data_IF_659062538010
#
_entry.id   IF_659062538010
#
_cell.length_a   1.000
_cell.length_b   1.000
_cell.length_c   1.000
_cell.angle_alpha   90.00
_cell.angle_beta   90.00
_cell.angle_gamma   90.00
#
_symmetry.space_group_name_H-M   'P 1'
#
loop_
_entity.id
_entity.type
_entity.pdbx_description
1 polymer ?
#
# COMPACT_ATOMS: atom_id res chain seq x y z
N UNK A 1 4.71 62.23 -42.66
CA UNK A 1 6.58 61.93 -42.91
C UNK A 1 6.86 61.10 -42.23
N UNK A 2 7.92 60.42 -43.49
CA UNK A 2 8.65 58.99 -43.26
C UNK A 2 10.05 59.52 -43.15
N UNK A 3 11.81 59.33 -42.22
CA UNK A 3 11.55 57.43 -41.84
C UNK A 3 11.79 57.86 -40.01
N UNK A 4 12.44 56.44 -39.41
CA UNK A 4 12.94 55.93 -39.16
C UNK A 4 12.72 54.90 -38.21
N UNK A 5 13.44 53.52 -38.02
CA UNK A 5 14.06 52.23 -38.56
C UNK A 5 13.73 50.86 -38.86
N UNK A 6 14.32 50.28 -39.40
CA UNK A 6 14.49 48.59 -39.30
C UNK A 6 14.88 48.60 -38.11
N UNK A 7 14.69 47.18 -37.17
CA UNK A 7 15.40 45.80 -37.38
C UNK A 7 14.53 44.71 -37.45
N UNK A 8 15.53 43.49 -38.08
CA UNK A 8 14.81 42.76 -38.57
C UNK A 8 14.44 41.12 -37.56
N UNK A 9 13.72 40.32 -37.19
CA UNK A 9 13.76 39.11 -37.06
C UNK A 9 14.50 37.90 -37.02
N UNK A 10 15.28 38.08 -36.09
CA UNK A 10 16.39 36.37 -36.48
C UNK A 10 15.20 35.38 -35.72
N UNK A 11 15.81 34.49 -36.35
CA UNK A 11 15.41 33.03 -36.03
C UNK A 11 16.71 32.60 -34.84
N UNK A 12 16.44 31.86 -33.69
CA UNK A 12 16.98 31.41 -32.43
C UNK A 12 16.63 30.33 -31.96
N UNK A 13 16.79 29.24 -32.53
CA UNK A 13 16.31 27.94 -31.89
C UNK A 13 17.30 27.28 -30.81
N UNK A 14 16.87 27.53 -29.39
CA UNK A 14 16.96 27.62 -27.73
C UNK A 14 16.95 25.92 -27.84
N UNK A 15 17.53 24.85 -27.99
CA UNK A 15 17.28 23.65 -26.98
C UNK A 15 17.35 24.27 -25.70
N UNK A 16 16.40 23.61 -25.08
CA UNK A 16 15.56 23.09 -23.65
C UNK A 16 17.08 21.92 -23.63
N UNK A 17 17.80 22.17 -22.86
CA UNK A 17 18.71 21.36 -21.82
C UNK A 17 17.85 20.43 -20.97
N UNK A 18 18.43 18.70 -21.14
CA UNK A 18 17.69 18.08 -20.03
C UNK A 18 18.69 18.74 -18.88
N UNK A 19 17.74 18.80 -18.02
CA UNK A 19 18.52 19.23 -16.58
C UNK A 19 19.58 17.73 -16.44
N UNK A 20 20.22 18.37 -15.72
CA UNK A 20 21.60 17.27 -15.66
C UNK A 20 21.41 16.68 -14.12
N UNK A 21 22.12 15.21 -14.40
CA UNK A 21 22.13 14.61 -13.28
C UNK A 21 23.35 15.22 -12.16
N UNK A 22 22.66 15.53 -10.88
CA UNK A 22 23.22 16.36 -10.00
C UNK A 22 24.10 15.01 -9.36
N UNK A 23 24.91 14.89 -9.81
CA UNK A 23 26.60 13.65 -9.22
C UNK A 23 26.11 13.96 -7.47
N UNK A 24 25.43 12.46 -7.07
CA UNK A 24 25.31 12.75 -5.50
C UNK A 24 26.88 11.70 -5.08
N UNK A 25 27.70 12.43 -5.59
CA UNK A 25 29.15 11.93 -4.95
C UNK A 25 29.63 11.55 -3.42
N UNK A 26 28.46 12.41 -2.66
CA UNK A 26 28.60 12.15 -1.40
C UNK A 26 28.47 11.54 -0.13
N UNK A 27 27.77 10.76 -0.82
CA UNK A 27 27.17 9.20 0.18
C UNK A 27 28.50 7.75 -0.13
N UNK A 28 29.82 8.03 -0.41
CA UNK A 28 30.81 7.18 0.00
C UNK A 28 31.51 7.60 0.68
N UNK A 29 30.63 7.74 2.33
CA UNK A 29 31.26 7.74 3.46
C UNK A 29 31.43 6.65 4.14
N UNK A 30 32.35 5.87 3.90
CA UNK A 30 33.02 4.91 5.09
C UNK A 30 31.59 3.82 5.47
N UNK A 31 30.86 3.53 4.61
CA UNK A 31 30.37 2.01 4.72
C UNK A 31 31.45 0.54 4.35
N UNK A 32 32.60 0.48 5.73
CA UNK A 32 33.21 -0.89 5.11
C UNK A 32 32.27 -2.49 5.51
N UNK A 33 31.38 -2.52 4.10
CA UNK A 33 30.03 -3.75 3.87
C UNK A 33 31.43 -4.57 4.20
N UNK A 34 31.52 -5.13 4.51
CA UNK A 34 31.77 -7.26 4.46
C UNK A 34 31.18 -7.76 3.33
N UNK A 35 30.70 -7.04 2.14
CA UNK A 35 30.24 -7.78 0.86
C UNK A 35 31.18 -7.14 -0.27
N UNK A 36 32.10 -6.69 0.68
CA UNK A 36 32.68 -5.29 -0.32
C UNK A 36 33.51 -5.83 -1.89
N UNK A 37 34.46 -4.60 -2.22
CA UNK A 37 35.25 -5.22 -3.26
C UNK A 37 36.61 -6.08 -2.67
N UNK A 38 36.14 -7.04 -2.15
CA UNK A 38 36.71 -8.04 -1.86
C UNK A 38 36.55 -9.66 -2.78
N UNK A 39 37.65 -10.53 -1.95
CA UNK A 39 37.64 -11.49 -3.15
C UNK A 39 35.82 -12.47 -2.57
N UNK A 40 35.33 -12.50 -3.76
CA UNK A 40 33.72 -12.96 -3.63
C UNK A 40 34.78 -14.87 -4.12
N UNK A 41 34.90 -15.79 -3.46
CA UNK A 41 34.95 -17.23 -3.61
C UNK A 41 34.10 -17.42 -4.31
N UNK A 42 34.07 -17.53 -6.02
CA UNK A 42 32.85 -17.88 -7.04
C UNK A 42 32.19 -19.02 -6.41
N UNK A 43 30.72 -18.86 -6.51
CA UNK A 43 29.47 -19.56 -6.09
C UNK A 43 29.00 -20.84 -7.55
N UNK A 44 30.78 -21.35 -7.72
CA UNK A 44 30.85 -22.60 -8.31
C UNK A 44 30.43 -24.15 -7.83
N UNK A 45 30.81 -24.09 -6.78
CA UNK A 45 30.50 -25.06 -5.98
C UNK A 45 29.27 -24.91 -5.21
N UNK A 46 28.14 -25.74 -5.58
CA UNK A 46 26.66 -25.78 -4.74
C UNK A 46 26.91 -26.24 -3.86
N UNK A 47 27.72 -27.39 -3.08
CA UNK A 47 28.03 -27.94 -1.64
C UNK A 47 28.20 -26.99 -0.81
N UNK A 48 29.51 -25.98 -1.21
CA UNK A 48 30.22 -25.07 -0.20
C UNK A 48 29.37 -23.91 0.25
N UNK A 49 27.85 -23.83 -0.64
CA UNK A 49 26.97 -22.59 -0.42
C UNK A 49 26.50 -22.38 0.92
N UNK A 50 26.76 -20.89 1.63
CA UNK A 50 26.03 -20.79 2.86
C UNK A 50 25.15 -19.40 3.18
N UNK A 51 24.18 -20.18 3.83
CA UNK A 51 22.73 -19.77 4.10
C UNK A 51 23.15 -17.72 4.07
N UNK A 52 22.61 -16.65 3.90
CA UNK A 52 22.74 -15.34 3.93
C UNK A 52 22.17 -14.69 5.15
N UNK A 53 22.91 -14.22 5.50
CA UNK A 53 22.04 -13.19 6.49
C UNK A 53 21.41 -11.90 6.12
N UNK A 54 19.95 -12.30 6.93
CA UNK A 54 19.06 -10.76 5.81
C UNK A 54 19.19 -10.08 7.44
N UNK A 55 19.91 -8.95 7.67
CA UNK A 55 19.36 -7.97 8.02
C UNK A 55 18.21 -6.67 7.70
N UNK A 56 17.53 -6.50 8.56
CA UNK A 56 15.99 -5.73 8.27
C UNK A 56 16.08 -4.33 9.49
N UNK A 57 15.92 -3.34 9.13
CA UNK A 57 15.92 -1.96 9.19
C UNK A 57 14.21 -1.88 9.46
N UNK A 58 14.02 -1.76 11.19
CA UNK A 58 12.55 -1.14 11.86
C UNK A 58 13.16 0.08 12.21
N UNK A 59 11.53 0.57 11.37
CA UNK A 59 11.02 2.04 11.73
C UNK A 59 9.90 1.89 12.79
N UNK A 60 9.79 2.92 13.78
CA UNK A 60 8.50 2.79 14.70
C UNK A 60 8.41 1.58 15.36
N UNK A 61 7.92 1.89 16.77
CA UNK A 61 7.52 0.14 17.30
C UNK A 61 6.94 -0.54 16.17
N UNK A 62 7.45 -2.09 16.35
CA UNK A 62 6.46 -2.68 15.05
C UNK A 62 5.91 -4.01 15.88
N UNK A 63 5.30 -4.61 15.72
CA UNK A 63 4.44 -5.61 16.96
C UNK A 63 5.79 -6.76 16.51
N UNK A 64 5.71 -7.33 17.84
CA UNK A 64 6.58 -8.84 18.58
C UNK A 64 5.92 -9.85 17.13
N UNK A 65 4.53 -9.78 17.15
CA UNK A 65 3.90 -11.05 16.21
C UNK A 65 4.46 -11.06 14.88
N UNK A 66 5.05 -9.91 14.47
CA UNK A 66 5.48 -9.84 13.15
C UNK A 66 6.79 -9.91 13.19
N UNK A 67 7.36 -9.32 13.83
CA UNK A 67 9.05 -9.33 13.95
C UNK A 67 9.40 -11.03 14.30
N UNK A 68 8.48 -11.57 14.80
CA UNK A 68 8.46 -13.34 15.36
C UNK A 68 8.48 -13.83 13.95
N UNK A 69 7.80 -13.57 12.44
CA UNK A 69 7.53 -13.88 11.31
C UNK A 69 9.14 -14.15 10.58
N UNK A 70 9.91 -13.45 10.99
CA UNK A 70 11.97 -13.52 10.86
C UNK A 70 12.38 -14.70 11.61
N UNK A 71 13.02 -15.71 11.07
CA UNK A 71 13.41 -16.54 11.80
C UNK A 71 15.03 -16.33 12.30
N UNK A 72 15.97 -16.38 13.57
CA UNK A 72 16.47 -15.89 13.99
C UNK A 72 18.03 -16.26 13.09
N UNK A 73 17.53 -17.50 12.50
CA UNK A 73 18.89 -18.05 12.22
C UNK A 73 19.44 -17.62 10.85
N UNK A 74 18.33 -16.73 10.40
CA UNK A 74 18.61 -16.25 8.80
C UNK A 74 18.17 -14.78 8.83
N UNK A 75 17.91 -14.45 10.10
CA UNK A 75 17.37 -12.97 9.81
C UNK A 75 17.93 -11.96 11.06
N UNK A 76 18.60 -10.82 11.08
CA UNK A 76 18.87 -9.87 11.78
C UNK A 76 17.95 -8.86 11.91
N UNK A 77 17.21 -7.72 13.00
CA UNK A 77 16.13 -7.38 12.97
C UNK A 77 17.01 -6.02 13.80
N UNK A 78 16.68 -4.92 13.18
CA UNK A 78 17.57 -3.98 13.59
C UNK A 78 16.91 -2.92 13.80
N UNK A 79 16.83 -1.89 15.06
CA UNK A 79 16.43 -0.59 14.76
C UNK A 79 17.63 0.95 14.10
N UNK A 80 16.74 1.78 13.63
CA UNK A 80 17.46 2.79 13.59
C UNK A 80 18.91 2.55 12.77
N UNK A 81 19.81 3.54 13.23
CA UNK A 81 21.33 3.59 12.94
C UNK A 81 22.41 2.49 13.00
N UNK A 82 21.44 1.14 13.89
CA UNK A 82 22.16 0.12 14.09
C UNK A 82 21.84 -0.97 12.96
N UNK A 83 21.22 -0.19 12.06
CA UNK A 83 20.79 -1.39 10.73
C UNK A 83 21.53 -0.38 9.85
N UNK A 84 22.59 0.04 9.67
CA UNK A 84 23.31 0.61 8.30
C UNK A 84 23.45 -0.55 6.99
N UNK A 85 23.47 -1.54 7.17
CA UNK A 85 23.94 -2.81 6.35
C UNK A 85 22.30 -3.63 5.93
N UNK A 86 21.23 -2.82 6.32
CA UNK A 86 19.56 -3.72 5.86
C UNK A 86 19.47 -3.90 4.52
N UNK A 87 19.04 -5.15 4.07
CA UNK A 87 18.72 -5.41 2.78
C UNK A 87 17.07 -5.27 2.61
N UNK A 88 16.48 -5.11 3.72
CA UNK A 88 15.14 -4.68 4.19
C UNK A 88 14.91 -3.34 4.63
N UNK A 89 13.57 -2.81 4.53
CA UNK A 89 13.03 -2.01 5.81
C UNK A 89 11.83 -1.94 6.16
N UNK A 90 11.14 -2.18 7.09
CA UNK A 90 10.38 -2.62 7.60
C UNK A 90 9.83 -1.30 8.69
N UNK A 91 8.41 -0.53 8.30
CA UNK A 91 7.93 0.56 8.85
C UNK A 91 6.67 1.01 8.80
N UNK A 92 5.90 1.63 10.01
CA UNK A 92 4.43 2.10 10.16
C UNK A 92 4.09 3.96 9.69
N UNK A 93 4.23 4.42 10.60
CA UNK A 93 4.40 5.69 10.17
C UNK A 93 5.47 7.09 9.76
N UNK A 94 7.01 6.34 9.90
CA UNK A 94 7.55 7.36 10.00
C UNK A 94 7.70 7.90 8.44
N UNK A 95 8.07 8.51 8.18
CA UNK A 95 7.97 9.24 6.77
C UNK A 95 9.47 8.83 6.11
N UNK A 96 9.89 8.13 5.08
CA UNK A 96 11.21 7.46 5.14
C UNK A 96 11.47 8.35 4.04
N UNK A 97 12.52 9.31 4.42
CA UNK A 97 13.55 9.57 3.57
C UNK A 97 14.47 9.36 2.21
N UNK A 98 14.37 9.71 1.05
CA UNK A 98 15.76 9.16 0.11
C UNK A 98 17.17 8.55 0.51
N UNK A 99 18.14 9.61 1.28
CA UNK A 99 19.49 9.09 1.69
C UNK A 99 19.71 8.27 3.16
N UNK A 100 17.53 7.70 3.59
CA UNK A 100 17.73 7.05 4.91
C UNK A 100 17.26 5.44 4.06
N UNK A 101 17.63 5.20 2.43
CA UNK A 101 17.53 4.02 1.76
C UNK A 101 19.11 3.77 1.41
N UNK A 102 20.19 3.08 1.99
CA UNK A 102 20.99 2.46 1.70
C UNK A 102 20.91 1.63 0.30
N UNK A 103 22.27 1.24 -0.22
CA UNK A 103 22.35 0.79 -1.71
C UNK A 103 22.47 -0.66 -1.07
N UNK A 104 22.40 -1.43 -0.17
CA UNK A 104 22.05 -2.67 0.09
C UNK A 104 20.65 -2.91 -0.04
N UNK A 105 19.77 -1.81 0.12
CA UNK A 105 17.61 -2.28 0.44
C UNK A 105 17.36 -2.55 -0.98
N UNK A 106 16.91 -4.00 -0.77
CA UNK A 106 16.39 -4.53 -1.74
C UNK A 106 14.56 -4.61 -1.84
N UNK A 107 14.49 -4.52 -0.63
CA UNK A 107 12.93 -4.45 -0.28
C UNK A 107 12.22 -3.38 0.84
N UNK A 108 11.31 -2.72 0.60
CA UNK A 108 10.66 -1.81 1.87
C UNK A 108 8.57 -2.74 1.95
N UNK A 109 8.59 -2.42 3.01
CA UNK A 109 7.24 -2.82 3.86
C UNK A 109 7.00 -1.90 4.58
N UNK A 110 5.57 -1.22 4.12
CA UNK A 110 4.83 -0.63 5.11
C UNK A 110 3.83 -1.16 6.22
N UNK A 111 3.48 -1.68 7.25
CA UNK A 111 2.60 -2.33 8.22
C UNK A 111 1.25 -1.38 7.98
N UNK A 112 0.87 -0.93 6.78
CA UNK A 112 -0.16 -0.04 6.71
C UNK A 112 -0.56 -0.21 5.20
N UNK A 113 -1.77 0.58 5.22
CA UNK A 113 -2.66 0.13 3.29
C UNK A 113 -2.71 1.17 2.95
N UNK A 114 -2.48 2.84 2.98
CA UNK A 114 -1.65 3.88 2.46
C UNK A 114 -0.08 3.48 2.38
N UNK A 115 0.46 4.24 1.62
CA UNK A 115 2.01 4.36 1.24
C UNK A 115 2.47 5.67 1.28
N UNK A 116 1.52 7.17 1.80
CA UNK A 116 1.71 8.72 1.20
C UNK A 116 3.85 8.77 2.37
N UNK A 117 3.79 7.86 3.58
CA UNK A 117 5.04 8.57 3.90
C UNK A 117 6.32 7.49 3.23
N UNK A 118 6.11 6.83 1.96
CA UNK A 118 7.61 6.26 1.26
C UNK A 118 7.86 7.28 0.19
N UNK A 119 8.42 7.84 -0.11
CA UNK A 119 8.89 7.84 -1.52
C UNK A 119 8.11 7.40 -2.99
N UNK A 120 7.51 6.43 -3.18
CA UNK A 120 7.53 5.18 -3.98
C UNK A 120 8.28 5.44 -5.27
N UNK A 121 7.92 6.88 -6.12
CA UNK A 121 8.54 7.04 -7.60
C UNK A 121 9.84 6.59 -7.17
N UNK A 122 10.81 7.50 -6.52
CA UNK A 122 11.99 7.33 -6.26
C UNK A 122 12.21 5.47 -6.30
N UNK A 123 11.84 4.97 -5.23
CA UNK A 123 11.99 3.77 -4.88
C UNK A 123 11.82 2.66 -6.38
N UNK A 124 11.00 2.76 -7.15
CA UNK A 124 10.56 2.26 -8.14
C UNK A 124 11.85 2.68 -9.42
N UNK A 125 12.29 3.46 -9.74
CA UNK A 125 13.61 3.91 -10.53
C UNK A 125 14.96 3.83 -9.94
N UNK A 126 15.12 3.18 -8.51
CA UNK A 126 15.95 2.43 -7.75
C UNK A 126 15.93 0.82 -7.75
N UNK A 127 14.53 0.09 -8.25
CA UNK A 127 14.48 -0.88 -8.69
C UNK A 127 13.81 -1.47 -7.49
N UNK A 128 13.58 -1.28 -6.21
CA UNK A 128 12.92 -1.24 -4.84
C UNK A 128 11.59 -1.38 -5.36
N UNK A 129 11.22 -2.20 -4.58
CA UNK A 129 9.34 -2.74 -4.46
C UNK A 129 9.65 -2.47 -3.05
N UNK A 130 7.70 -1.35 -3.23
CA UNK A 130 7.24 -0.94 -1.97
C UNK A 130 6.00 -2.01 -1.62
N UNK A 131 5.61 -2.39 -0.63
CA UNK A 131 4.52 -3.41 -0.30
C UNK A 131 3.98 -3.04 0.69
N UNK A 132 2.60 -2.95 0.44
CA UNK A 132 1.93 -2.13 2.02
C UNK A 132 1.09 -3.67 2.48
N UNK A 133 0.11 -3.47 3.28
CA UNK A 133 -0.57 -4.84 3.57
C UNK A 133 -2.16 -4.52 3.48
N UNK A 134 -2.93 -4.55 2.41
CA UNK A 134 -4.14 -4.65 2.04
C UNK A 134 -4.86 -5.59 3.04
N UNK A 135 -6.29 -5.03 3.29
CA UNK A 135 -6.89 -5.95 3.93
C UNK A 135 -6.47 -5.94 5.58
N UNK A 136 -5.39 -6.02 5.92
CA UNK A 136 -4.93 -6.55 7.35
C UNK A 136 -5.32 -5.77 8.64
N UNK A 137 -6.04 -4.63 8.08
CA UNK A 137 -6.74 -3.85 9.64
C UNK A 137 -8.72 -4.06 8.75
N UNK A 138 -8.96 -4.57 7.82
CA UNK A 138 -10.22 -4.95 7.28
C UNK A 138 -11.27 -5.18 8.44
N UNK A 139 -10.78 -6.36 9.43
CA UNK A 139 -11.73 -5.90 10.11
C UNK A 139 -12.20 -5.20 11.28
N UNK A 140 -10.86 -4.51 11.81
CA UNK A 140 -11.34 -3.30 12.55
C UNK A 140 -11.90 -2.22 12.01
N UNK A 141 -11.36 -2.13 11.04
CA UNK A 141 -12.04 -0.65 10.19
C UNK A 141 -13.89 -1.11 9.69
N UNK A 142 -14.15 -2.36 9.56
CA UNK A 142 -15.53 -2.61 9.60
C UNK A 142 -15.99 -2.92 10.90
N UNK A 143 -15.59 -3.14 12.09
CA UNK A 143 -16.30 -2.77 13.39
C UNK A 143 -16.58 -1.65 13.73
N UNK A 144 -15.40 -0.76 13.37
CA UNK A 144 -16.01 0.64 13.82
C UNK A 144 -16.86 1.48 12.80
N UNK A 145 -16.93 0.81 11.88
CA UNK A 145 -18.38 1.25 10.59
C UNK A 145 -19.33 0.74 11.37
N UNK A 146 -19.42 -0.16 11.33
CA UNK A 146 -20.75 -1.08 12.68
C UNK A 146 -20.98 -0.48 13.47
N UNK A 147 -19.98 0.08 14.58
CA UNK A 147 -19.84 1.30 15.75
C UNK A 147 -20.73 2.69 15.04
N UNK A 148 -20.16 3.08 14.31
CA UNK A 148 -20.63 4.32 13.44
C UNK A 148 -21.83 4.19 13.12
N UNK A 149 -22.47 3.13 12.57
CA UNK A 149 -23.54 3.34 12.32
C UNK A 149 -24.83 2.95 13.61
N UNK A 150 -24.53 2.07 14.83
CA UNK A 150 -25.15 2.64 15.88
C UNK A 150 -24.75 4.06 16.23
N UNK A 151 -23.98 4.56 16.28
CA UNK A 151 -23.95 6.77 17.28
C UNK A 151 -24.53 7.01 16.32
N UNK A 152 -24.29 7.26 14.75
CA UNK A 152 -25.72 8.01 14.14
C UNK A 152 -27.28 7.56 14.07
N UNK A 153 -27.24 6.22 14.98
CA UNK A 153 -28.85 5.26 14.88
C UNK A 153 -29.28 5.62 16.21
N UNK A 154 -29.00 5.86 17.07
CA UNK A 154 -29.32 5.61 18.62
C UNK A 154 -29.03 6.71 19.74
N UNK A 155 -28.06 8.07 19.30
CA UNK A 155 -27.91 9.49 19.76
C UNK A 155 -27.20 9.15 21.18
N UNK A 156 -25.92 8.04 20.91
CA UNK A 156 -24.97 6.99 21.96
C UNK A 156 -24.32 8.54 22.69
N UNK A 157 -23.91 9.29 21.65
CA UNK A 157 -23.09 10.44 22.62
C UNK A 157 -24.08 11.87 23.01
N UNK A 158 -24.84 11.61 22.84
CA UNK A 158 -25.77 13.15 22.76
C UNK A 158 -26.16 12.35 24.28
N UNK A 159 -26.50 11.55 24.62
CA UNK A 159 -26.92 10.69 25.89
C UNK A 159 -26.25 10.82 27.09
N UNK A 160 -24.67 10.56 26.44
CA UNK A 160 -24.13 10.21 27.28
C UNK A 160 -23.38 11.69 27.82
N UNK A 161 -23.08 12.62 26.71
CA UNK A 161 -22.96 13.83 27.41
C UNK A 161 -24.03 14.83 27.98
N UNK A 162 -25.18 14.50 28.41
CA UNK A 162 -26.22 14.71 28.93
C UNK A 162 -26.20 13.95 30.44
N UNK A 163 -26.02 12.78 30.66
CA UNK A 163 -25.62 12.16 31.79
C UNK A 163 -24.25 12.70 32.19
N UNK A 164 -23.51 13.32 32.00
CA UNK A 164 -22.40 14.08 32.78
C UNK A 164 -22.82 15.48 33.22
N UNK A 165 -23.83 15.65 32.01
CA UNK A 165 -23.94 17.59 32.67
C UNK A 165 -24.86 17.29 33.31
N UNK A 166 -25.72 16.38 33.63
CA UNK A 166 -27.29 16.52 34.32
C UNK A 166 -25.74 15.79 35.96
N UNK A 167 -24.75 15.12 35.80
CA UNK A 167 -24.29 14.10 36.88
C UNK A 167 -23.69 15.51 37.93
N UNK A 168 -22.94 16.47 37.06
CA UNK A 168 -22.27 17.76 37.51
C UNK A 168 -23.31 18.64 38.49
N UNK A 169 -24.98 18.54 37.34
CA UNK A 169 -25.72 19.46 38.70
C UNK A 169 -26.39 18.55 39.65
N UNK A 170 -25.73 17.31 40.12
CA UNK A 170 -26.72 16.38 40.85
C UNK A 170 -27.90 16.07 40.24
N UNK A 171 -28.79 16.42 39.35
CA UNK A 171 -29.71 16.29 38.88
C UNK A 171 -29.87 14.83 37.76
N UNK A 172 -28.79 13.60 37.73
CA UNK A 172 -28.67 13.02 36.67
C UNK A 172 -29.94 11.80 37.02
N UNK A 173 -30.24 11.45 38.50
CA UNK A 173 -31.54 9.89 39.09
C UNK A 173 -32.36 10.99 39.15
N UNK A 174 -33.08 12.17 38.57
CA UNK A 174 -34.42 12.77 38.98
C UNK A 174 -34.85 12.78 37.48
N UNK A 175 -34.10 13.05 36.87
CA UNK A 175 -34.25 13.81 35.48
C UNK A 175 -34.00 12.32 34.31
N UNK A 176 -33.14 11.43 34.83
CA UNK A 176 -32.68 10.26 33.24
C UNK A 176 -33.92 9.81 32.90
N UNK A 177 -35.06 9.78 33.94
CA UNK A 177 -36.36 8.80 33.15
C UNK A 177 -36.72 9.49 32.38
N UNK A 178 -37.58 11.18 32.98
CA UNK A 178 -38.14 11.93 32.46
C UNK A 178 -37.20 12.59 31.24
N UNK A 179 -36.08 12.55 30.39
CA UNK A 179 -35.16 13.61 29.80
C UNK A 179 -35.24 12.05 28.29
N UNK A 180 -35.27 11.12 28.43
CA UNK A 180 -35.06 9.91 27.84
C UNK A 180 -35.88 10.09 26.48
N UNK A 181 -37.08 10.93 26.52
CA UNK A 181 -37.73 10.50 25.50
C UNK A 181 -37.05 11.78 24.04
N UNK A 182 -36.12 12.59 24.78
CA UNK A 182 -35.05 13.14 23.95
C UNK A 182 -34.01 12.30 22.99
N UNK A 183 -34.01 11.30 23.51
CA UNK A 183 -32.96 10.42 22.69
C UNK A 183 -33.61 9.09 22.09
N UNK A 184 -35.30 9.58 21.68
CA UNK A 184 -35.07 8.40 20.58
C UNK A 184 -34.56 8.17 19.21
N UNK A 185 -34.23 7.12 18.67
CA UNK A 185 -33.14 6.47 18.09
C UNK A 185 -33.91 5.81 17.46
N UNK A 186 -33.43 4.46 16.32
CA UNK A 186 -33.96 3.94 15.13
C UNK A 186 -32.77 2.85 15.41
N UNK A 187 -34.17 1.45 14.98
CA UNK A 187 -32.84 0.40 14.71
C UNK A 187 -32.51 0.32 13.18
N UNK A 188 -31.24 -0.63 12.83
CA UNK A 188 -30.96 -0.96 12.15
C UNK A 188 -31.68 -2.05 10.87
N UNK A 189 -31.64 -3.33 11.58
CA UNK A 189 -33.27 -4.24 10.95
C UNK A 189 -34.25 -3.64 9.74
N UNK A 190 -34.14 -3.78 9.14
CA UNK A 190 -35.17 -3.64 7.66
C UNK A 190 -34.75 -2.10 6.96
N UNK A 191 -33.40 -1.42 7.45
CA UNK A 191 -32.74 -0.40 7.03
C UNK A 191 -32.01 -0.85 5.64
N UNK A 192 -31.50 0.07 4.70
CA UNK A 192 -31.22 0.17 4.03
C UNK A 192 -29.71 0.66 3.62
N UNK A 193 -28.28 -0.31 3.78
CA UNK A 193 -26.97 0.40 3.83
C UNK A 193 -26.72 0.38 2.24
N UNK A 194 -26.01 1.40 1.61
CA UNK A 194 -25.27 1.12 0.46
C UNK A 194 -23.86 1.34 0.76
N UNK A 195 -23.31 0.58 0.69
CA UNK A 195 -21.93 0.24 0.62
C UNK A 195 -20.89 0.61 -1.35
N UNK A 196 -20.31 2.09 -0.96
CA UNK A 196 -19.37 2.91 -1.90
C UNK A 196 -18.02 2.56 -1.77
N UNK A 197 -17.48 1.32 -2.72
CA UNK A 197 -16.45 0.64 -2.63
C UNK A 197 -16.42 -1.30 -2.29
N UNK A 198 -16.23 -1.67 -2.59
CA UNK A 198 -16.32 -3.81 -2.37
C UNK A 198 -15.29 -4.46 -2.22
N UNK A 199 -14.24 -3.52 -2.39
CA UNK A 199 -13.22 -3.70 -1.47
C UNK A 199 -13.35 -4.88 -0.11
N UNK A 200 -11.73 -4.75 0.72
CA UNK A 200 -11.63 -6.11 1.83
C UNK A 200 -12.58 -5.14 2.83
N UNK A 201 -12.77 -4.25 3.48
CA UNK A 201 -14.04 -3.32 4.25
C UNK A 201 -15.09 -3.70 3.84
N UNK A 202 -15.61 -2.64 2.72
CA UNK A 202 -16.54 -2.68 2.06
C UNK A 202 -17.29 -4.48 2.17
N UNK A 203 -16.54 -5.13 1.46
CA UNK A 203 -17.42 -6.88 1.43
C UNK A 203 -17.53 -7.06 2.87
N UNK A 204 -16.26 -6.76 3.34
CA UNK A 204 -17.05 -7.21 5.18
C UNK A 204 -18.27 -6.38 5.99
N UNK A 205 -18.25 -5.39 5.88
CA UNK A 205 -19.44 -4.32 6.34
C UNK A 205 -20.69 -5.03 5.54
N UNK A 206 -20.34 -5.23 4.44
CA UNK A 206 -21.62 -5.90 3.50
C UNK A 206 -22.54 -7.01 4.07
N UNK A 207 -21.73 -7.65 4.69
CA UNK A 207 -21.86 -9.41 5.23
C UNK A 207 -22.30 -8.99 6.65
N UNK A 208 -21.57 -8.56 7.10
CA UNK A 208 -22.11 -7.78 8.37
C UNK A 208 -23.35 -7.16 8.82
N UNK A 209 -23.49 -6.35 7.75
CA UNK A 209 -24.78 -5.16 8.10
C UNK A 209 -25.92 -6.34 6.95
N UNK A 210 -25.87 -7.66 6.56
CA UNK A 210 -26.80 -8.22 5.98
C UNK A 210 -27.46 -9.46 6.90
N UNK A 211 -26.36 -9.98 8.02
CA UNK A 211 -26.55 -10.43 8.80
C UNK A 211 -27.13 -9.83 10.49
N UNK A 212 -27.05 -8.16 10.21
CA UNK A 212 -27.88 -7.75 11.52
C UNK A 212 -29.25 -7.13 10.66
N UNK A 213 -29.87 -8.10 9.43
CA UNK A 213 -31.27 -7.74 8.86
C UNK A 213 -31.19 -7.14 8.16
N UNK A 214 -29.83 -5.74 8.01
CA UNK A 214 -30.43 -4.53 6.73
C UNK A 214 -30.57 -5.34 4.99
N UNK A 215 -31.08 -4.33 4.59
CA UNK A 215 -30.68 -4.85 2.79
C UNK A 215 -29.60 -3.80 2.31
N UNK A 216 -28.75 -4.37 1.33
CA UNK A 216 -27.48 -4.23 0.95
C UNK A 216 -27.46 -3.66 -0.37
N UNK A 217 -27.13 -2.67 -0.81
CA UNK A 217 -26.58 -1.81 -2.05
C UNK A 217 -25.03 -2.02 -1.92
N UNK A 218 -24.76 -1.95 -3.29
CA UNK A 218 -23.38 -2.13 -3.63
C UNK A 218 -22.74 -1.04 -4.97
N UNK A 219 -22.01 -0.40 -4.63
CA UNK A 219 -21.02 0.04 -5.98
C UNK A 219 -19.99 0.11 -6.14
N UNK A 220 -18.94 -0.64 -7.00
CA UNK A 220 -17.51 -0.63 -7.00
C UNK A 220 -17.23 -0.82 -8.74
N UNK A 221 -17.14 0.21 -9.22
CA UNK A 221 -16.02 0.51 -10.29
C UNK A 221 -14.89 -0.85 -10.64
N UNK A 222 -14.26 -1.02 -9.67
CA UNK A 222 -12.55 -1.92 -10.04
C UNK A 222 -13.27 -3.32 -9.31
N UNK A 223 -14.59 -3.99 -9.14
CA UNK A 223 -14.80 -5.22 -8.34
C UNK A 223 -13.86 -6.47 -8.68
N UNK A 224 -12.86 -6.78 -8.16
CA UNK A 224 -12.37 -8.15 -8.27
C UNK A 224 -13.30 -9.23 -8.39
N UNK A 225 -12.72 -10.06 -9.49
CA UNK A 225 -13.78 -11.16 -9.05
C UNK A 225 -13.42 -11.85 -7.86
N UNK A 226 -12.29 -11.92 -6.84
CA UNK A 226 -11.92 -12.24 -5.97
C UNK A 226 -12.83 -11.55 -4.55
N UNK A 227 -12.74 -10.18 -5.05
CA UNK A 227 -13.76 -9.30 -4.07
C UNK A 227 -15.28 -9.84 -4.47
N UNK A 228 -15.83 -10.10 -5.38
CA UNK A 228 -16.88 -10.37 -5.30
C UNK A 228 -17.25 -11.71 -5.05
N UNK A 229 -16.62 -12.52 -4.85
CA UNK A 229 -17.16 -14.15 -4.56
C UNK A 229 -16.96 -13.61 -2.56
N UNK A 230 -16.44 -13.20 -2.32
CA UNK A 230 -16.97 -12.37 -0.47
C UNK A 230 -18.13 -11.77 -0.55
N UNK A 231 -18.57 -11.14 -1.87
CA UNK A 231 -19.82 -10.51 -1.51
C UNK A 231 -21.40 -11.46 -0.93
N UNK A 232 -22.11 -10.93 0.10
CA UNK A 232 -23.64 -11.18 -0.05
C UNK A 232 -24.06 -11.83 -0.78
N UNK A 233 -24.73 -12.87 -0.99
CA UNK A 233 -25.58 -13.15 -2.38
C UNK A 233 -26.79 -12.17 -2.58
N UNK A 234 -27.41 -11.48 -1.37
CA UNK A 234 -28.53 -10.62 -1.99
C UNK A 234 -28.19 -9.10 -2.18
N UNK A 235 -26.87 -9.03 -2.17
CA UNK A 235 -26.66 -7.80 -2.44
C UNK A 235 -26.60 -6.94 -3.87
N UNK A 236 -27.42 -6.07 -3.89
CA UNK A 236 -28.30 -5.29 -5.10
C UNK A 236 -26.71 -4.08 -5.59
N UNK A 237 -25.69 -5.02 -6.73
CA UNK A 237 -24.87 -3.73 -7.27
C UNK A 237 -25.56 -2.89 -8.16
N UNK A 238 -25.16 -1.59 -8.06
CA UNK A 238 -25.61 -0.78 -8.60
C UNK A 238 -24.40 -0.22 -9.95
N UNK A 239 -24.82 0.72 -10.50
CA UNK A 239 -24.04 1.08 -11.74
C UNK A 239 -23.44 2.54 -11.56
N UNK A 240 -23.53 3.46 -10.73
CA UNK A 240 -23.26 4.53 -10.21
C UNK A 240 -23.63 4.95 -8.27
N UNK A 241 -23.11 5.92 -8.02
CA UNK A 241 -22.77 6.18 -6.45
C UNK A 241 -24.23 6.87 -6.27
N UNK A 242 -24.76 7.74 -7.34
CA UNK A 242 -26.18 7.76 -7.10
C UNK A 242 -27.33 6.98 -6.90
N UNK A 243 -27.42 6.25 -8.23
CA UNK A 243 -28.30 5.15 -7.86
C UNK A 243 -28.03 4.18 -6.78
N UNK A 244 -26.84 4.00 -6.10
CA UNK A 244 -26.47 3.18 -4.49
C UNK A 244 -27.40 4.08 -3.84
N UNK A 245 -27.07 5.41 -3.79
CA UNK A 245 -27.77 6.00 -2.42
C UNK A 245 -28.44 6.33 -1.81
N UNK A 246 -29.55 6.16 -3.31
CA UNK A 246 -31.10 7.02 -3.26
C UNK A 246 -32.16 6.80 -2.27
N UNK A 247 -31.44 5.15 -2.06
CA UNK A 247 -32.58 4.53 -1.29
C UNK A 247 -31.86 4.40 0.13
N UNK A 248 -30.63 4.35 0.39
CA UNK A 248 -30.26 4.42 1.61
C UNK A 248 -30.63 4.86 3.06
N UNK A 249 -30.83 4.62 3.39
CA UNK A 249 -30.31 5.15 5.32
C UNK A 249 -28.99 5.27 5.94
N UNK A 250 -28.18 4.34 5.28
CA UNK A 250 -26.79 4.60 5.77
C UNK A 250 -26.06 4.31 4.50
N UNK A 251 -24.93 5.11 4.53
CA UNK A 251 -23.79 5.39 3.41
C UNK A 251 -22.48 4.68 3.87
N UNK A 252 -21.70 3.95 3.47
CA UNK A 252 -20.43 3.68 3.71
C UNK A 252 -19.44 3.44 2.64
N UNK A 253 -18.26 4.27 3.17
CA UNK A 253 -17.81 4.91 2.09
C UNK A 253 -16.57 4.22 2.40
N UNK A 254 -15.76 3.56 1.51
CA UNK A 254 -14.93 2.56 0.92
C UNK A 254 -13.61 2.70 0.07
N UNK A 255 -13.93 3.65 -1.05
CA UNK A 255 -12.68 3.78 -1.91
C UNK A 255 -12.11 4.03 -1.50
N UNK A 256 -10.97 4.00 -2.49
CA UNK A 256 -9.52 4.86 -2.40
C UNK A 256 -9.74 6.65 -2.12
N UNK A 257 -8.85 7.31 -1.78
CA UNK A 257 -8.87 8.93 -2.30
C UNK A 257 -7.29 8.72 -3.54
N UNK A 258 -8.40 9.06 -4.77
CA UNK A 258 -7.70 9.34 -6.26
C UNK A 258 -7.06 11.25 -6.16
N UNK A 259 -6.26 11.53 -6.06
CA UNK A 259 -6.02 12.98 -6.94
C UNK A 259 -5.94 12.85 -8.53
N UNK A 260 -6.00 14.33 -9.12
CA UNK A 260 -5.87 14.58 -10.32
C UNK A 260 -7.42 14.83 -10.86
N UNK A 261 -7.58 14.70 -12.10
CA UNK A 261 -8.94 14.47 -13.14
C UNK A 261 -9.57 13.34 -13.12
N UNK A 262 -10.64 13.49 -12.93
CA UNK A 262 -11.30 11.98 -13.01
C UNK A 262 -10.92 10.89 -11.21
N UNK A 263 -10.35 11.70 -10.38
CA UNK A 263 -9.89 11.32 -9.16
C UNK A 263 -11.41 10.78 -8.37
N UNK A 264 -10.92 10.86 -6.83
CA UNK A 264 -12.71 10.90 -6.00
C UNK A 264 -12.38 11.56 -5.08
N UNK A 265 -11.28 13.26 -5.39
CA UNK A 265 -11.66 14.34 -4.36
C UNK A 265 -13.09 14.87 -4.57
N UNK A 266 -13.48 15.19 -3.02
CA UNK A 266 -15.04 15.76 -3.41
C UNK A 266 -16.23 14.92 -3.58
N UNK A 267 -15.99 13.34 -4.03
CA UNK A 267 -16.85 12.64 -5.05
C UNK A 267 -18.04 12.39 -4.16
N UNK A 268 -18.20 12.76 -3.05
CA UNK A 268 -19.62 13.12 -1.87
C UNK A 268 -19.99 14.37 -2.10
N UNK A 269 -19.98 14.88 -3.19
CA UNK A 269 -20.17 16.82 -3.16
C UNK A 269 -22.23 17.22 -3.40
N UNK A 270 -22.50 18.26 -3.97
CA UNK A 270 -23.65 18.37 -4.13
C UNK A 270 -24.97 17.10 -4.26
N UNK A 271 -24.40 16.94 -5.63
CA UNK A 271 -25.29 16.17 -6.71
C UNK A 271 -25.17 15.06 -6.23
N UNK A 272 -24.38 14.42 -5.21
CA UNK A 272 -24.65 13.14 -4.75
C UNK A 272 -25.21 13.19 -3.50
N UNK A 273 -25.09 14.36 -2.52
CA UNK A 273 -25.83 14.66 -1.34
C UNK A 273 -27.18 14.79 -1.57
N UNK A 274 -27.62 15.40 -2.76
CA UNK A 274 -29.03 15.82 -3.63
C UNK A 274 -29.69 14.36 -3.30
N UNK A 275 -29.28 13.58 -3.66
CA UNK A 275 -30.26 11.87 -3.49
C UNK A 275 -29.98 10.97 -2.20
N UNK A 276 -29.69 11.93 -1.14
CA UNK A 276 -29.72 11.16 0.56
C UNK A 276 -31.05 11.54 0.98
N UNK A 277 -31.55 10.66 1.55
CA UNK A 277 -32.49 10.58 2.47
C UNK A 277 -32.53 12.03 3.53
N UNK A 278 -33.42 12.60 3.97
CA UNK A 278 -33.16 13.41 4.82
C UNK A 278 -32.23 13.08 6.36
N UNK A 279 -32.86 12.22 6.58
CA UNK A 279 -32.62 11.38 7.59
C UNK A 279 -31.22 10.32 7.34
N UNK A 280 -30.58 10.15 6.08
CA UNK A 280 -28.99 9.46 5.94
C UNK A 280 -27.89 9.40 6.97
N UNK A 281 -27.56 8.42 7.48
CA UNK A 281 -26.07 8.20 7.90
C UNK A 281 -24.98 8.15 6.97
N UNK A 282 -24.03 9.49 6.57
CA UNK A 282 -23.16 9.07 5.90
C UNK A 282 -21.90 8.75 6.93
N UNK A 283 -20.97 7.89 6.86
CA UNK A 283 -19.88 6.98 7.19
C UNK A 283 -18.97 6.87 6.27
N UNK A 284 -17.50 7.84 6.92
CA UNK A 284 -16.45 7.79 5.80
C UNK A 284 -15.35 7.65 7.20
N UNK A 285 -14.56 6.14 6.84
CA UNK A 285 -14.12 6.15 7.56
C UNK A 285 -12.60 5.09 6.47
N UNK A 286 -13.07 5.76 5.10
CA UNK A 286 -12.01 5.40 4.08
C UNK A 286 -11.27 7.05 3.93
N UNK A 287 -11.13 7.76 3.45
CA UNK A 287 -10.41 9.32 3.45
C UNK A 287 -11.12 10.29 3.27
N UNK A 288 -10.88 11.58 4.24
CA UNK A 288 -11.62 12.31 4.66
C UNK A 288 -12.16 13.38 3.18
N UNK A 289 -10.45 13.48 2.41
CA UNK A 289 -10.97 14.07 0.96
C UNK A 289 -12.17 13.46 -0.26
N UNK A 290 -12.64 12.39 0.00
CA UNK A 290 -13.78 11.72 -0.06
C UNK A 290 -15.05 12.68 -0.35
N UNK A 291 -15.09 13.71 1.13
CA UNK A 291 -16.46 14.45 1.10
C UNK A 291 -16.46 15.97 1.16
N UNK A 292 -17.01 16.63 0.05
CA UNK A 292 -16.96 18.14 0.26
C UNK A 292 -17.88 18.09 1.95
N UNK A 293 -16.71 19.40 2.27
CA UNK A 293 -17.02 19.59 4.18
C UNK A 293 -18.18 20.85 3.60
N UNK A 294 -18.10 21.40 2.56
CA UNK A 294 -19.39 22.61 2.17
C UNK A 294 -20.84 22.36 2.60
N UNK A 295 -20.60 21.41 1.08
CA UNK A 295 -21.79 20.83 0.82
C UNK A 295 -22.63 19.47 1.82
N UNK A 296 -21.57 19.21 2.73
CA UNK A 296 -22.10 18.30 3.49
C UNK A 296 -22.35 19.10 4.79
N UNK A 297 -21.87 20.11 5.19
CA UNK A 297 -21.99 21.12 6.46
C UNK A 297 -23.56 21.56 5.90
N UNK A 298 -23.91 22.02 4.66
CA UNK A 298 -25.03 22.54 4.05
C UNK A 298 -26.60 22.02 4.50
N UNK A 299 -25.89 20.40 4.16
CA UNK A 299 -26.74 19.34 3.98
C UNK A 299 -27.31 19.15 5.59
N UNK A 300 -26.64 18.92 6.50
CA UNK A 300 -26.47 18.46 7.93
C UNK A 300 -27.06 19.70 8.65
N UNK A 301 -26.94 21.45 8.23
CA UNK A 301 -27.33 22.30 8.75
C UNK A 301 -29.16 22.45 8.33
N UNK A 302 -29.37 21.60 7.78
CA UNK A 302 -30.92 21.71 6.58
C UNK A 302 -31.46 20.41 7.29
N UNK A 303 -30.90 19.26 7.38
CA UNK A 303 -31.56 17.88 7.65
C UNK A 303 -31.06 17.54 8.90
N UNK A 304 -32.09 16.21 9.02
CA UNK A 304 -31.70 15.05 10.44
C UNK A 304 -30.83 14.35 10.18
N UNK A 305 -30.42 14.23 9.14
CA UNK A 305 -29.38 12.90 8.90
C UNK A 305 -28.07 13.28 9.62
N UNK A 306 -27.06 11.88 9.45
CA UNK A 306 -25.68 12.18 10.41
C UNK A 306 -23.96 12.11 9.75
N UNK A 307 -23.51 12.61 10.16
CA UNK A 307 -21.89 12.25 9.46
C UNK A 307 -21.30 12.03 10.76
N UNK A 308 -20.50 10.88 10.25
CA UNK A 308 -19.71 9.85 10.93
C UNK A 308 -18.47 9.85 10.31
N UNK A 309 -17.42 10.29 10.72
CA UNK A 309 -15.97 10.17 10.40
C UNK A 309 -15.17 10.07 11.16
N UNK A 310 -13.71 9.24 10.47
CA UNK A 310 -12.45 9.07 10.94
C UNK A 310 -11.55 9.90 10.87
N UNK A 311 -12.29 11.33 10.54
CA UNK A 311 -10.99 12.89 9.82
C UNK A 311 -11.57 13.71 10.21
N UNK A 312 -10.71 14.55 11.27
CA UNK A 312 -10.80 15.87 11.39
C UNK A 312 -11.17 16.44 10.74
N UNK A 313 -12.24 17.35 10.42
CA UNK A 313 -12.74 18.37 9.67
C UNK A 313 -13.18 19.54 10.22
N UNK A 314 -12.40 20.77 9.42
CA UNK A 314 -12.32 22.04 10.49
C UNK A 314 -14.07 22.78 10.23
N UNK A 315 -14.71 22.31 9.50
CA UNK A 315 -15.75 22.64 9.39
C UNK A 315 -16.97 22.35 9.68
N UNK A 316 -16.80 20.49 9.69
CA UNK A 316 -17.74 19.42 10.63
C UNK A 316 -17.40 19.06 12.14
N UNK A 317 -16.32 19.13 12.72
CA UNK A 317 -16.43 18.96 14.08
C UNK A 317 -17.40 19.10 14.72
N UNK A 318 -17.55 20.66 14.78
CA UNK A 318 -18.51 21.42 15.77
C UNK A 318 -20.22 21.19 15.69
N UNK A 319 -20.34 20.55 14.17
CA UNK A 319 -21.81 20.28 13.43
C UNK A 319 -22.37 19.20 14.79
N UNK A 320 -23.64 19.55 15.44
CA UNK A 320 -24.20 18.81 16.53
C UNK A 320 -25.17 17.29 15.58
N UNK A 321 -24.86 17.59 14.29
CA UNK A 321 -25.46 16.16 13.12
C UNK A 321 -24.02 15.94 12.96
N UNK A 322 -22.72 15.96 13.31
CA UNK A 322 -21.13 14.88 13.22
C UNK A 322 -20.71 14.61 14.42
N UNK A 323 -20.17 13.45 13.90
CA UNK A 323 -19.74 12.64 15.15
C UNK A 323 -18.37 12.16 14.50
N UNK A 324 -17.37 12.86 14.94
CA UNK A 324 -15.59 13.13 14.26
C UNK A 324 -14.84 11.99 14.96
N UNK A 325 -14.08 11.62 14.63
CA UNK A 325 -13.26 10.31 15.91
C UNK A 325 -12.06 10.55 15.14
N UNK A 326 -10.81 10.37 16.02
CA UNK A 326 -9.17 10.78 15.70
C UNK A 326 -8.40 9.61 15.20
N UNK A 327 -8.94 9.02 14.10
CA UNK A 327 -8.35 7.98 13.14
C UNK A 327 -7.99 6.97 13.37
N UNK A 328 -9.00 6.30 13.96
CA UNK A 328 -9.11 5.03 14.95
C UNK A 328 -9.00 3.36 14.13
N UNK A 329 -10.23 3.83 12.99
CA UNK A 329 -10.34 2.49 11.86
C UNK A 329 -9.21 1.55 12.11
N UNK A 330 -7.82 1.92 12.05
CA UNK A 330 -6.44 0.80 12.24
C UNK A 330 -6.24 0.38 13.38
N UNK A 331 -6.66 0.92 14.77
CA UNK A 331 -5.96 1.36 15.60
C UNK A 331 -6.35 0.44 17.12
N UNK A 332 -5.68 -0.96 16.31
CA UNK A 332 -6.29 -2.14 17.01
C UNK A 332 -4.96 -2.81 17.22
N UNK A 333 -4.99 -3.75 18.54
CA UNK A 333 -3.23 -4.74 18.57
C UNK A 333 -3.64 -5.91 17.57
N UNK A 334 -4.65 -6.34 17.01
CA UNK A 334 -4.63 -7.44 15.93
C UNK A 334 -4.74 -6.53 14.43
N UNK A 335 -5.08 -5.80 14.43
CA UNK A 335 -4.74 -5.17 13.20
C UNK A 335 -3.36 -4.67 12.95
N UNK A 336 -3.06 -4.45 13.96
CA UNK A 336 -1.14 -4.18 14.39
C UNK A 336 -0.35 -5.55 13.98
N UNK A 337 -0.49 -6.81 14.27
CA UNK A 337 -0.54 -7.97 14.52
C UNK A 337 -0.04 -8.31 12.99
N UNK A 338 -1.53 -8.61 12.44
CA UNK A 338 -1.85 -8.27 10.91
C UNK A 338 -1.04 -7.99 10.39
N UNK A 339 -0.98 -6.55 10.36
CA UNK A 339 -0.29 -6.33 9.30
C UNK A 339 1.40 -5.92 8.98
N UNK A 340 2.13 -6.25 10.58
CA UNK A 340 3.10 -6.12 10.67
C UNK A 340 3.40 -8.39 9.98
N UNK A 341 2.97 -9.01 10.30
CA UNK A 341 2.67 -10.03 10.37
C UNK A 341 2.76 -10.11 8.28
N UNK A 342 1.96 -9.52 8.09
CA UNK A 342 1.79 -10.09 6.51
C UNK A 342 3.09 -8.69 5.67
N UNK A 343 3.53 -7.68 6.58
CA UNK A 343 4.48 -6.84 5.66
C UNK A 343 6.05 -8.05 5.81
N UNK A 344 5.81 -8.58 6.98
CA UNK A 344 7.55 -9.79 7.61
C UNK A 344 7.28 -10.48 5.96
N UNK A 345 6.10 -11.36 6.16
CA UNK A 345 5.96 -12.35 5.38
C UNK A 345 6.16 -12.14 3.79
N UNK A 346 6.12 -10.73 3.08
CA UNK A 346 5.51 -10.17 2.02
C UNK A 346 7.64 -9.95 2.04
N UNK A 347 7.90 -9.83 2.67
CA UNK A 347 9.27 -9.04 2.80
C UNK A 347 10.27 -10.59 2.46
N UNK A 348 9.71 -11.56 3.05
CA UNK A 348 10.82 -12.75 3.27
C UNK A 348 10.04 -13.61 1.96
N UNK A 349 8.69 -13.68 1.45
CA UNK A 349 9.02 -14.44 0.36
C UNK A 349 9.63 -13.90 -1.21
N UNK A 350 9.69 -12.24 -0.92
CA UNK A 350 10.77 -11.53 -1.64
C UNK A 350 12.04 -11.70 -1.57
N UNK A 351 12.45 -11.92 -0.67
CA UNK A 351 13.61 -12.24 -0.16
C UNK A 351 14.36 -13.81 -0.62
N UNK A 352 13.33 -14.29 -0.22
CA UNK A 352 13.46 -16.23 -0.29
C UNK A 352 13.46 -16.51 -1.76
N UNK A 353 12.49 -15.87 -2.11
CA UNK A 353 11.65 -16.51 -3.64
C UNK A 353 11.92 -16.04 -4.76
N UNK A 354 12.14 -14.77 -4.54
CA UNK A 354 11.29 -13.82 -5.25
C UNK A 354 10.16 -13.37 -5.86
N UNK A 355 9.35 -13.69 -4.91
CA UNK A 355 7.78 -13.35 -5.52
C UNK A 355 7.17 -11.95 -4.51
N UNK A 356 6.68 -11.19 -5.47
CA UNK A 356 6.02 -10.10 -5.22
C UNK A 356 4.26 -10.13 -5.11
N UNK A 357 4.18 -10.29 -4.27
CA UNK A 357 2.74 -9.66 -3.71
C UNK A 357 2.86 -8.72 -2.90
N UNK A 358 1.18 -8.13 -3.20
CA UNK A 358 1.05 -6.79 -2.39
C UNK A 358 2.01 -5.47 -2.78
N UNK A 359 2.41 -5.36 -3.86
CA UNK A 359 3.54 -3.88 -3.95
C UNK A 359 2.70 -2.76 -4.74
N UNK A 360 2.93 -1.75 -4.19
CA UNK A 360 2.23 -0.56 -5.06
C UNK A 360 2.99 -0.28 -5.64
N UNK A 361 4.03 -0.52 -6.44
CA UNK A 361 5.00 -0.32 -7.43
C UNK A 361 5.65 -0.62 -8.46
N UNK A 362 5.59 -2.41 -7.75
CA UNK A 362 6.13 -3.22 -8.76
C UNK A 362 5.03 -4.32 -9.74
N UNK A 363 4.46 -5.08 -10.26
CA UNK A 363 3.94 -6.55 -10.71
C UNK A 363 3.66 -7.37 -9.88
N UNK A 364 2.80 -7.63 -9.66
CA UNK A 364 2.59 -9.04 -8.91
C UNK A 364 3.40 -10.26 -9.21
N UNK A 365 4.01 -11.09 -9.12
CA UNK A 365 5.00 -11.89 -10.26
C UNK A 365 4.96 -13.02 -9.04
N UNK A 366 5.38 -14.09 -9.22
CA UNK A 366 5.18 -14.84 -8.62
C UNK A 366 5.33 -16.68 -9.72
N UNK A 367 6.63 -17.35 -9.47
CA UNK A 367 6.66 -18.45 -9.84
C UNK A 367 6.49 -19.34 -8.97
N UNK A 368 6.06 -21.19 -9.64
CA UNK A 368 6.15 -22.13 -8.43
C UNK A 368 7.30 -22.30 -7.73
N UNK A 369 7.31 -23.40 -6.92
CA UNK A 369 8.93 -23.90 -6.50
C UNK A 369 9.78 -24.32 -7.00
N UNK A 370 11.09 -23.50 -6.83
CA UNK A 370 12.24 -23.94 -8.01
C UNK A 370 12.74 -25.20 -7.92
N UNK A 371 12.58 -26.03 -9.02
CA UNK A 371 13.49 -26.86 -9.45
C UNK A 371 14.23 -27.85 -8.45
N UNK A 372 14.52 -28.88 -8.42
CA UNK A 372 15.67 -29.45 -7.60
C UNK A 372 16.91 -29.10 -9.31
N UNK A 373 17.85 -29.20 -8.79
CA UNK A 373 19.24 -28.78 -8.98
C UNK A 373 19.17 -27.51 -10.11
N UNK A 374 19.04 -26.65 -10.07
CA UNK A 374 18.16 -25.66 -10.24
C UNK A 374 18.64 -24.51 -10.08
N UNK A 375 19.18 -23.14 -10.45
CA UNK A 375 18.98 -21.90 -9.36
C UNK A 375 18.22 -20.51 -9.71
N UNK A 376 17.43 -20.15 -9.05
CA UNK A 376 16.85 -19.00 -9.26
C UNK A 376 17.65 -17.86 -9.63
N UNK A 377 17.14 -16.76 -9.98
CA UNK A 377 17.76 -15.73 -10.35
C UNK A 377 16.21 -14.54 -10.60
N UNK A 378 16.64 -13.39 -9.92
CA UNK A 378 15.43 -12.07 -10.27
C UNK A 378 16.20 -11.09 -10.91
N UNK A 379 15.32 -10.62 -12.09
CA UNK A 379 16.02 -9.29 -12.57
C UNK A 379 15.02 -8.46 -12.65
N UNK A 380 15.41 -7.48 -12.00
CA UNK A 380 14.55 -6.15 -12.42
C UNK A 380 14.83 -5.20 -13.56
N UNK A 381 14.15 -4.91 -14.44
CA UNK A 381 14.49 -3.59 -15.35
C UNK A 381 13.60 -2.79 -15.81
N UNK A 382 13.86 -1.89 -16.64
CA UNK A 382 13.14 -0.68 -17.47
C UNK A 382 12.04 -1.65 -17.84
N UNK A 383 10.94 -1.06 -18.29
CA UNK A 383 10.13 -1.55 -18.67
C UNK A 383 10.28 -1.37 -20.47
N UNK A 384 11.26 -1.69 -21.31
CA UNK A 384 12.11 -0.95 -22.54
C UNK A 384 11.72 -2.68 -23.56
N UNK A 385 11.71 -2.37 -24.87
CA UNK A 385 12.15 -3.46 -25.71
C UNK A 385 12.94 -4.06 -25.83
N UNK A 386 12.94 -5.70 -26.12
CA UNK A 386 14.65 -6.06 -26.41
C UNK A 386 15.35 -7.08 -24.62
N UNK A 387 14.55 -6.19 -23.97
CA UNK A 387 15.67 -6.51 -22.12
C UNK A 387 15.04 -8.40 -21.93
N UNK A 388 13.89 -9.05 -22.52
CA UNK A 388 13.86 -10.66 -22.10
C UNK A 388 14.66 -11.18 -22.81
N UNK A 389 15.08 -10.76 -24.67
CA UNK A 389 16.05 -11.36 -24.98
C UNK A 389 17.31 -11.39 -24.57
N UNK A 390 17.73 -9.86 -24.06
CA UNK A 390 19.15 -9.88 -23.68
C UNK A 390 19.67 -10.86 -22.75
N UNK A 391 18.82 -10.96 -21.44
CA UNK A 391 18.58 -11.53 -20.31
C UNK A 391 18.60 -13.47 -20.62
N UNK A 392 18.39 -13.41 -21.44
CA UNK A 392 17.87 -15.15 -22.19
C UNK A 392 19.23 -15.00 -23.03
N UNK A 393 19.67 -14.39 -23.78
CA UNK A 393 21.12 -14.79 -24.50
C UNK A 393 22.24 -14.45 -23.67
N UNK A 394 22.14 -14.21 -22.20
CA UNK A 394 22.78 -14.42 -21.12
C UNK A 394 23.17 -15.47 -20.77
N UNK A 395 21.74 -16.12 -20.27
CA UNK A 395 22.10 -17.48 -20.21
C UNK A 395 22.53 -18.32 -20.84
N UNK A 396 21.78 -18.50 -22.66
CA UNK A 396 22.63 -19.23 -23.39
C UNK A 396 24.08 -18.74 -24.02
N UNK A 397 24.51 -18.14 -23.60
CA UNK A 397 26.12 -17.82 -24.03
C UNK A 397 26.68 -17.97 -22.82
N UNK A 398 26.55 -18.78 -21.97
CA UNK A 398 27.15 -19.54 -20.88
C UNK A 398 26.48 -21.12 -20.64
N UNK A 399 25.80 -21.45 -21.86
CA UNK A 399 25.30 -22.84 -21.60
C UNK A 399 24.21 -23.25 -20.56
N UNK A 400 23.94 -21.96 -20.32
CA UNK A 400 22.70 -22.46 -18.92
C UNK A 400 21.29 -22.77 -19.54
N UNK A 401 20.68 -23.78 -19.56
CA UNK A 401 18.97 -24.20 -19.72
C UNK A 401 18.11 -23.40 -18.98
N UNK A 402 16.94 -22.56 -19.23
CA UNK A 402 16.13 -22.01 -18.78
C UNK A 402 14.84 -23.43 -18.31
N UNK A 403 14.28 -23.52 -17.12
CA UNK A 403 13.53 -24.30 -16.60
C UNK A 403 12.15 -23.71 -16.37
N UNK A 404 12.58 -22.61 -16.06
CA UNK A 404 11.06 -21.98 -15.80
C UNK A 404 11.28 -20.00 -16.20
N UNK A 405 10.56 -19.36 -16.37
CA UNK A 405 10.04 -17.76 -16.51
C UNK A 405 9.28 -17.37 -16.43
N UNK A 406 8.78 -16.03 -15.43
CA UNK A 406 8.03 -15.52 -15.57
C UNK A 406 8.49 -14.03 -15.96
N UNK A 407 8.03 -13.17 -16.56
CA UNK A 407 8.04 -11.68 -16.79
C UNK A 407 6.78 -11.17 -16.57
N UNK A 408 6.50 -9.87 -16.09
CA UNK A 408 5.64 -8.88 -15.74
C UNK A 408 6.11 -7.79 -15.22
N UNK A 409 5.07 -6.39 -16.13
CA UNK A 409 5.45 -4.96 -16.14
C UNK A 409 4.59 -4.26 -15.25
N UNK A 410 4.84 -3.26 -15.10
CA UNK A 410 3.73 -2.23 -14.31
C UNK A 410 4.41 -1.11 -14.41
N UNK A 411 4.00 -0.06 -15.37
CA UNK A 411 4.51 1.73 -15.88
C UNK A 411 5.55 1.15 -16.50
N UNK A 412 6.79 1.78 -15.61
CA UNK A 412 8.02 1.81 -16.19
C UNK A 412 9.11 0.69 -15.63
N UNK A 413 8.88 -0.02 -15.11
CA UNK A 413 9.12 -1.16 -14.18
C UNK A 413 9.15 -2.75 -14.90
N UNK A 414 10.07 -3.44 -14.96
CA UNK A 414 9.69 -5.18 -15.67
C UNK A 414 10.34 -5.93 -14.58
N UNK A 415 9.95 -6.99 -14.59
CA UNK A 415 10.46 -7.79 -13.06
C UNK A 415 10.25 -9.38 -14.03
N UNK A 416 11.46 -10.10 -14.05
CA UNK A 416 11.88 -11.02 -14.42
C UNK A 416 12.37 -11.79 -13.50
N UNK A 417 11.94 -13.38 -13.27
CA UNK A 417 12.11 -14.28 -12.12
C UNK A 417 12.73 -15.50 -13.52
N UNK A 418 13.84 -16.32 -13.32
CA UNK A 418 14.18 -17.48 -14.35
C UNK A 418 14.71 -18.39 -13.09
N UNK A 419 13.85 -19.41 -13.49
CA UNK A 419 14.70 -20.67 -12.95
C UNK A 419 15.80 -21.17 -13.95
N UNK A 420 17.15 -21.40 -13.88
CA UNK A 420 17.83 -22.02 -14.63
C UNK A 420 18.83 -23.62 -14.05
N UNK A 421 18.67 -24.85 -14.82
CA UNK A 421 19.48 -25.81 -14.92
C UNK A 421 21.11 -26.04 -14.41
N UNK A 422 21.25 -26.56 -13.44
CA UNK A 422 22.57 -26.91 -12.73
C UNK A 422 22.84 -28.44 -13.05
N UNK A 423 22.10 -28.96 -13.72
CA UNK A 423 22.01 -30.95 -13.91
C UNK A 423 23.50 -31.24 -14.71
N UNK A 424 23.68 -30.72 -15.52
CA UNK A 424 24.82 -30.43 -16.60
C UNK A 424 25.91 -29.75 -16.06
N UNK A 425 25.94 -29.29 -15.20
CA UNK A 425 27.48 -28.74 -14.53
C UNK A 425 27.98 -28.85 -13.39
N UNK A 426 29.44 -28.80 -13.17
CA UNK A 426 29.97 -29.55 -12.35
C UNK A 426 30.19 -28.06 -11.32
N UNK A 427 30.37 -26.91 -11.76
CA UNK A 427 30.78 -25.49 -11.31
C UNK A 427 29.86 -24.71 -12.51
N UNK A 428 29.48 -23.83 -11.74
CA UNK A 428 29.22 -22.52 -13.01
C UNK A 428 29.58 -21.11 -11.91
N UNK A 429 30.27 -19.94 -12.75
CA UNK A 429 30.33 -18.49 -12.34
C UNK A 429 29.16 -17.98 -12.54
N UNK A 430 28.49 -17.92 -11.58
CA UNK A 430 27.12 -17.01 -10.97
C UNK A 430 27.48 -15.99 -11.28
N UNK A 431 28.19 -15.24 -10.63
CA UNK A 431 29.14 -14.22 -10.39
C UNK A 431 29.42 -13.60 -12.19
N UNK A 432 30.08 -14.05 -12.85
CA UNK A 432 30.27 -13.62 -14.19
C UNK A 432 28.41 -13.53 -15.10
N UNK A 433 28.01 -14.34 -15.05
CA UNK A 433 26.75 -14.03 -15.28
C UNK A 433 25.55 -13.24 -14.46
N UNK A 434 25.66 -13.40 -13.21
CA UNK A 434 24.96 -12.44 -12.52
C UNK A 434 25.43 -10.58 -13.34
N UNK A 435 27.00 -10.45 -13.27
CA UNK A 435 27.91 -8.97 -13.78
C UNK A 435 27.44 -8.50 -15.14
N UNK A 436 27.14 -9.64 -15.83
CA UNK A 436 27.00 -9.88 -17.54
C UNK A 436 25.25 -9.14 -17.71
N UNK A 437 24.63 -9.74 -16.83
CA UNK A 437 23.58 -9.78 -16.82
C UNK A 437 22.99 -8.03 -15.83
N UNK A 438 23.56 -7.64 -14.93
CA UNK A 438 23.47 -6.53 -14.32
C UNK A 438 23.99 -5.41 -15.10
N UNK A 439 25.03 -5.47 -15.88
CA UNK A 439 25.42 -4.29 -17.19
C UNK A 439 24.95 -4.32 -17.97
N UNK A 440 23.66 -4.91 -18.58
CA UNK A 440 22.82 -4.80 -20.06
C UNK A 440 22.41 -3.02 -19.16
N UNK A 441 21.63 -2.98 -20.60
CA UNK A 441 21.62 -1.39 -20.64
C UNK A 441 19.92 -1.52 -19.90
N UNK A 442 19.47 -0.50 -19.36
CA UNK A 442 17.83 -1.03 -18.75
C UNK A 442 17.69 -1.91 -17.58
N UNK A 443 18.97 -2.32 -17.22
CA UNK A 443 18.61 -3.24 -15.94
C UNK A 443 18.95 -2.46 -14.78
N UNK A 444 17.92 -2.74 -13.76
CA UNK A 444 18.61 -1.65 -12.50
C UNK A 444 19.36 -2.47 -11.55
N UNK A 445 19.05 -3.70 -11.04
CA UNK A 445 19.66 -4.55 -9.89
C UNK A 445 18.97 -5.97 -10.79
N UNK A 446 20.01 -6.87 -10.19
CA UNK A 446 19.72 -8.68 -10.72
C UNK A 446 20.24 -9.15 -9.17
N UNK A 447 18.89 -10.56 -9.25
CA UNK A 447 19.40 -11.63 -7.77
C UNK A 447 19.93 -12.59 -7.94
N UNK A 448 21.00 -13.43 -7.68
CA UNK A 448 21.02 -14.67 -7.22
C UNK A 448 20.30 -15.11 -6.21
N UNK A 449 19.09 -15.77 -6.25
CA UNK A 449 18.07 -16.39 -5.72
C UNK A 449 18.72 -18.06 -4.82
N UNK A 450 19.61 -18.40 -4.38
CA UNK A 450 19.78 -19.53 -4.05
C UNK A 450 19.97 -20.10 -2.58
N UNK A 451 19.13 -21.07 -2.50
CA UNK A 451 19.10 -21.53 -1.02
C UNK A 451 18.36 -21.10 -0.21
N UNK A 452 18.37 -21.04 1.36
CA UNK A 452 17.71 -20.52 2.23
C UNK A 452 18.67 -19.75 3.08
N UNK A 453 18.99 -18.26 2.82
CA UNK A 453 18.41 -17.08 2.52
C UNK A 453 19.32 -17.00 1.37
N UNK A 454 18.68 -16.04 -0.06
CA UNK A 454 20.04 -15.67 -0.74
C UNK A 454 20.78 -14.48 -0.86
N UNK A 455 21.93 -14.92 -1.41
CA UNK A 455 23.09 -13.76 -1.01
C UNK A 455 23.60 -12.75 -2.27
N UNK A 456 23.29 -13.35 -3.09
CA UNK A 456 24.04 -12.88 -4.36
C UNK A 456 23.05 -11.61 -4.77
N UNK A 457 23.44 -10.23 -4.73
CA UNK A 457 23.15 -9.18 -4.79
C UNK A 457 23.38 -8.06 -5.47
N UNK A 458 22.78 -7.65 -7.16
CA UNK A 458 24.04 -6.47 -7.70
C UNK A 458 22.81 -5.26 -8.03
N UNK A 459 23.08 -4.31 -7.89
CA UNK A 459 22.97 -3.16 -8.79
C UNK A 459 23.58 -2.53 -9.82
N UNK A 460 22.87 -2.17 -10.74
CA UNK A 460 23.14 -1.30 -12.10
C UNK A 460 23.09 0.34 -11.25
N UNK A 461 24.41 0.87 -10.97
CA UNK A 461 24.25 2.48 -10.75
C UNK A 461 24.83 3.24 -11.81
N UNK A 462 24.07 4.44 -12.52
CA UNK A 462 24.76 4.90 -12.91
C UNK A 462 25.82 4.00 -14.21
N UNK A 463 25.47 2.93 -14.00
CA UNK A 463 26.54 2.29 -15.26
C UNK A 463 27.34 1.20 -14.75
N UNK A 464 27.92 1.79 -12.89
CA UNK A 464 28.89 1.20 -12.37
C UNK A 464 28.12 -0.65 -11.59
N UNK A 465 28.76 -1.37 -12.04
CA UNK A 465 28.20 -2.84 -10.48
C UNK A 465 28.86 -2.59 -9.22
N UNK A 466 27.96 -2.71 -8.59
CA UNK A 466 27.91 -2.44 -6.96
C UNK A 466 26.64 -4.17 -6.76
N UNK A 467 27.75 -4.53 -5.39
CA UNK A 467 26.91 -5.81 -5.33
C UNK A 467 26.94 -5.85 -3.60
#
# INVERSE_FOLDING_TARGET
MIPTALRTAARTSGRQSAAAFHTTASLAADVSVEHGRGEWKTYGDITTYKPGHFQIKTYNKISPHGLARFPKENYEVKEGENAANAHAILLRSHKLQEDEVNLTVRAIARCGAGTNNVPVARMTELGIPVFNTPGANANAVKELVLAGMLLGSRRIVDGINHMYSLGEQGLARERVEKDKAMFGGRELKGKTLAVIGLGHIGAATARDAEALGMTVTGYDPGLSIENALKLPRSIALKDSINSCVGDADYISLNIPYIKGEGGTHGIIGNDVISGFKNGAVLLNFARGELVDSEAMKTHLDNNDGKYISDFPDDLLWNNANSVILPHLGASTAEAEDAAASMAADTIREFLESGTIRNSVNFPATSLPNRPENSIRLAVVTLNKPGMLAHISEAFANNDLNILQQINQSRGDVAYNVVDVDTSGHNVVDFKTVQEKITMLDGVLSSRVIYGVPGTGYAKNVGGDYFV
#
